data_IF_700239219870
#
_entry.id   IF_700239219870
#
_cell.length_a   1.000
_cell.length_b   1.000
_cell.length_c   1.000
_cell.angle_alpha   90.00
_cell.angle_beta   90.00
_cell.angle_gamma   90.00
#
_symmetry.space_group_name_H-M   'P 1'
#
loop_
_entity.id
_entity.type
_entity.pdbx_description
1 polymer ?
#
# COMPACT_ATOMS: atom_id res chain seq x y z
N UNK A 1 -10.00 -4.37 14.39
CA UNK A 1 -10.84 -4.13 13.73
C UNK A 1 -10.82 -5.38 12.34
N UNK A 2 -11.96 -5.73 12.27
CA UNK A 2 -11.74 -6.94 11.81
C UNK A 2 -11.60 -6.67 10.06
N UNK A 3 -10.85 -6.36 9.34
CA UNK A 3 -11.28 -6.31 7.88
C UNK A 3 -11.70 -7.33 6.74
N UNK A 4 -12.58 -6.92 6.68
CA UNK A 4 -13.54 -8.36 5.73
C UNK A 4 -13.37 -7.79 4.27
N UNK A 5 -12.15 -8.41 3.38
CA UNK A 5 -12.63 -8.05 2.07
C UNK A 5 -13.85 -8.11 1.67
N UNK A 6 -14.34 -6.92 0.71
CA UNK A 6 -16.25 -7.29 0.36
C UNK A 6 -15.28 -7.43 -1.59
N UNK A 7 -16.20 -8.41 -2.17
CA UNK A 7 -15.71 -9.13 -3.67
C UNK A 7 -17.15 -8.65 -4.28
N UNK A 8 -16.72 -7.31 -5.21
CA UNK A 8 -17.86 -6.57 -6.25
C UNK A 8 -17.52 -7.75 -6.89
N UNK A 9 -18.24 -8.57 -7.55
CA UNK A 9 -18.62 -9.19 -8.81
C UNK A 9 -19.07 -8.39 -10.11
N UNK A 10 -18.23 -8.10 -10.94
CA UNK A 10 -18.42 -7.48 -12.31
C UNK A 10 -18.97 -8.60 -13.59
N UNK A 11 -20.31 -9.06 -13.55
CA UNK A 11 -20.85 -9.60 -14.55
C UNK A 11 -20.31 -9.16 -15.96
N UNK A 12 -19.06 -10.27 -16.62
CA UNK A 12 -19.22 -10.11 -18.41
C UNK A 12 -19.91 -11.47 -18.62
N UNK A 13 -19.50 -11.18 -20.11
CA UNK A 13 -20.73 -12.65 -20.51
C UNK A 13 -19.30 -13.57 -20.63
N UNK A 14 -18.26 -13.72 -19.95
CA UNK A 14 -16.86 -14.89 -20.36
C UNK A 14 -16.36 -14.84 -19.04
N UNK A 15 -16.70 -13.95 -17.93
CA UNK A 15 -16.01 -13.81 -17.04
C UNK A 15 -15.97 -13.15 -15.93
N UNK A 16 -15.76 -13.18 -14.37
CA UNK A 16 -16.22 -11.80 -13.18
C UNK A 16 -14.66 -11.17 -13.04
N UNK A 17 -14.43 -10.09 -13.18
CA UNK A 17 -13.33 -9.33 -12.32
C UNK A 17 -13.74 -9.37 -11.19
N UNK A 18 -12.95 -10.11 -10.02
CA UNK A 18 -13.23 -9.90 -8.58
C UNK A 18 -12.44 -8.62 -8.36
N UNK A 19 -12.88 -7.89 -8.19
CA UNK A 19 -12.27 -6.32 -7.39
C UNK A 19 -12.34 -6.74 -5.69
N UNK A 20 -11.06 -7.33 -5.33
CA UNK A 20 -11.49 -7.27 -3.96
C UNK A 20 -11.14 -5.25 -3.49
N UNK A 21 -12.47 -4.99 -3.27
CA UNK A 21 -12.52 -3.58 -2.57
C UNK A 21 -12.55 -3.54 -1.02
N UNK A 22 -11.48 -2.71 -0.21
CA UNK A 22 -11.98 -3.13 1.11
C UNK A 22 -13.28 -2.91 1.17
N UNK A 23 -14.30 -3.42 1.98
CA UNK A 23 -15.54 -3.19 2.43
C UNK A 23 -15.20 -2.03 3.45
N UNK A 24 -15.88 -1.05 2.66
CA UNK A 24 -15.94 0.73 3.62
C UNK A 24 -15.23 2.08 2.81
N UNK A 25 -13.96 0.79 1.64
CA UNK A 25 -13.40 2.08 0.83
C UNK A 25 -11.79 2.20 1.22
N UNK A 26 -11.26 3.00 0.86
CA UNK A 26 -10.15 3.31 1.44
C UNK A 26 -10.16 4.80 2.58
N UNK A 27 -8.88 4.07 3.39
CA UNK A 27 -8.78 5.12 4.86
C UNK A 27 -8.81 6.63 4.47
N UNK A 28 -9.39 7.58 5.29
CA UNK A 28 -9.17 8.69 5.13
C UNK A 28 -7.77 9.53 4.86
N UNK A 29 -6.98 8.81 5.80
CA UNK A 29 -5.53 9.27 5.58
C UNK A 29 -4.70 8.96 4.26
N UNK A 30 -5.46 7.96 3.75
CA UNK A 30 -4.84 7.53 2.21
C UNK A 30 -4.82 8.94 1.13
N UNK A 31 -3.80 9.06 1.00
CA UNK A 31 -3.62 9.99 -0.89
C UNK A 31 -4.53 9.85 -1.94
N UNK A 32 -4.61 10.40 -2.95
CA UNK A 32 -4.82 9.65 -4.30
C UNK A 32 -3.44 8.55 -4.67
N UNK A 33 -2.43 9.26 -4.08
CA UNK A 33 -1.30 8.51 -4.42
C UNK A 33 -0.84 7.20 -4.17
N UNK A 34 -1.60 7.06 -2.48
CA UNK A 34 -1.73 5.53 -1.71
C UNK A 34 -2.74 4.72 -2.64
N UNK A 35 -3.80 5.87 -3.03
CA UNK A 35 -4.63 4.52 -3.51
C UNK A 35 -3.65 4.34 -5.11
N UNK A 36 -3.85 5.08 -6.03
CA UNK A 36 -3.33 4.49 -7.07
C UNK A 36 -1.79 3.62 -7.31
N UNK A 37 -1.39 3.55 -6.06
CA UNK A 37 0.08 2.49 -5.58
C UNK A 37 -0.71 1.27 -5.07
N UNK A 38 -1.43 1.39 -4.78
CA UNK A 38 -2.53 0.21 -4.21
C UNK A 38 -2.93 -0.94 -5.19
N UNK A 39 -3.24 0.05 -5.91
CA UNK A 39 -4.01 -0.70 -7.69
C UNK A 39 -2.73 -1.15 -8.16
N UNK A 40 -1.57 -0.57 -8.20
CA UNK A 40 -0.41 -0.80 -8.94
C UNK A 40 -0.07 -2.17 -8.70
N UNK A 41 0.13 -2.27 -7.05
CA UNK A 41 0.86 -3.40 -6.40
C UNK A 41 0.04 -4.59 -6.57
N UNK A 42 -1.39 -4.42 -6.61
CA UNK A 42 -2.18 -5.79 -7.06
C UNK A 42 -2.14 -6.05 -8.59
N UNK A 43 -2.32 -5.04 -9.09
CA UNK A 43 -2.11 -5.36 -10.88
C UNK A 43 -0.71 -5.87 -11.33
N UNK A 44 -0.10 -5.22 -11.00
CA UNK A 44 1.23 -5.26 -12.18
C UNK A 44 2.10 -6.38 -11.10
N UNK A 45 2.40 -5.97 -9.68
CA UNK A 45 3.20 -6.70 -8.87
C UNK A 45 2.41 -8.34 -8.51
N UNK A 46 1.32 -8.38 -8.78
CA UNK A 46 0.28 -9.38 -8.25
C UNK A 46 0.01 -9.91 -7.16
N UNK A 47 0.41 -8.71 -5.98
CA UNK A 47 0.93 -9.41 -4.68
C UNK A 47 -1.07 -9.04 -4.01
N UNK A 48 -0.78 -9.72 -3.01
CA UNK A 48 -2.42 -9.86 -2.02
C UNK A 48 -2.83 -9.16 -2.18
N UNK A 49 -4.33 -8.71 -1.80
CA UNK A 49 -4.68 -7.69 -1.11
C UNK A 49 -4.04 -6.76 0.40
N UNK A 50 -3.85 -8.06 0.98
CA UNK A 50 -3.44 -7.86 2.04
C UNK A 50 -1.71 -7.00 2.49
N UNK A 51 -1.10 -7.89 1.63
CA UNK A 51 0.28 -7.59 1.00
C UNK A 51 0.35 -6.11 0.69
N UNK A 52 -0.39 -5.40 -0.14
CA UNK A 52 -0.25 -4.50 -0.79
C UNK A 52 -0.92 -3.37 0.21
N UNK A 53 -1.91 -3.76 1.21
CA UNK A 53 -2.60 -2.81 1.70
C UNK A 53 -0.96 -2.60 2.73
N UNK A 54 -0.68 -3.67 3.58
CA UNK A 54 0.28 -3.41 4.65
C UNK A 54 1.33 -2.37 4.01
N UNK A 55 1.90 -2.84 2.58
CA UNK A 55 2.77 -2.38 1.60
C UNK A 55 2.53 -0.67 1.52
N UNK A 56 1.64 -0.26 1.45
CA UNK A 56 1.30 0.87 1.29
C UNK A 56 1.06 1.81 2.76
N UNK A 57 0.68 1.06 3.86
CA UNK A 57 0.50 1.28 4.91
C UNK A 57 1.96 1.40 5.83
N UNK A 58 2.90 1.08 5.28
CA UNK A 58 4.13 1.35 5.23
C UNK A 58 5.21 2.18 4.78
N UNK A 59 4.67 2.55 3.60
CA UNK A 59 5.29 3.76 2.83
C UNK A 59 4.71 5.27 3.38
N UNK A 60 3.44 4.90 3.82
CA UNK A 60 3.31 5.93 4.55
C UNK A 60 3.90 6.41 5.90
N UNK A 61 3.93 5.47 6.49
CA UNK A 61 4.34 5.38 7.60
C UNK A 61 6.01 5.62 7.75
N UNK A 62 6.89 5.16 6.50
CA UNK A 62 7.97 6.06 6.21
C UNK A 62 8.27 7.49 5.39
N UNK A 63 7.38 7.60 4.90
CA UNK A 63 7.42 9.58 4.30
C UNK A 63 6.75 10.15 5.84
N UNK A 64 5.89 9.69 6.81
CA UNK A 64 5.76 10.88 7.87
C UNK A 64 7.32 10.52 8.87
N UNK A 65 8.29 9.47 8.85
CA UNK A 65 9.33 9.65 9.53
C UNK A 65 10.21 10.02 8.95
N UNK A 66 9.91 10.43 7.93
CA UNK A 66 10.64 11.30 6.98
C UNK A 66 11.15 12.77 7.62
N UNK A 67 9.58 13.33 7.02
CA UNK A 67 8.79 14.61 7.60
C UNK A 67 9.23 14.74 8.74
N UNK A 68 9.64 14.04 10.14
CA UNK A 68 10.09 14.07 11.22
C UNK A 68 10.94 14.14 11.67
N UNK A 69 12.33 14.27 10.26
CA UNK A 69 13.89 14.94 10.39
C UNK A 69 13.68 15.95 10.77
N UNK A 70 14.74 16.31 11.25
CA UNK A 70 15.19 17.91 11.67
C UNK A 70 15.45 18.62 10.27
N UNK A 71 14.98 19.54 10.14
CA UNK A 71 15.50 20.60 9.18
C UNK A 71 16.83 20.29 8.79
N UNK A 72 17.30 19.80 7.13
CA UNK A 72 19.00 19.62 6.71
C UNK A 72 18.99 17.98 7.06
N UNK A 73 18.35 17.14 7.48
CA UNK A 73 18.30 15.46 7.30
C UNK A 73 18.74 15.64 5.98
N UNK A 74 18.81 14.04 5.61
CA UNK A 74 18.87 13.45 4.63
C UNK A 74 17.46 12.20 4.24
N UNK A 75 16.43 12.88 4.15
CA UNK A 75 15.36 12.28 3.61
C UNK A 75 15.49 10.66 3.19
N UNK A 76 16.51 11.64 1.57
CA UNK A 76 16.31 9.68 1.01
C UNK A 76 17.08 8.71 1.60
N UNK A 77 18.27 9.39 2.16
CA UNK A 77 19.23 8.73 2.91
C UNK A 77 19.10 8.12 4.22
N UNK A 78 17.71 8.45 4.82
CA UNK A 78 16.94 7.88 5.99
C UNK A 78 15.90 6.70 5.30
N UNK A 79 14.89 7.47 4.35
CA UNK A 79 14.47 6.04 3.35
C UNK A 79 15.28 5.05 3.17
N UNK A 80 15.83 4.98 2.31
CA UNK A 80 16.89 4.01 2.15
C UNK A 80 17.42 3.68 2.85
N UNK A 81 18.10 3.41 4.35
CA UNK A 81 18.46 2.82 5.49
C UNK A 81 17.13 2.23 6.05
N UNK A 82 15.96 2.50 5.95
CA UNK A 82 14.48 1.78 6.32
C UNK A 82 14.24 0.79 5.44
N UNK A 83 14.39 0.84 4.16
CA UNK A 83 14.42 0.13 3.36
C UNK A 83 15.11 -1.10 3.32
N UNK A 84 16.28 -0.86 3.39
CA UNK A 84 17.44 -1.82 3.59
C UNK A 84 17.15 -2.52 5.00
N UNK A 85 16.72 -2.25 6.05
CA UNK A 85 17.56 -2.95 6.76
C UNK A 85 16.07 -3.89 7.42
N UNK A 86 15.11 -4.13 6.38
CA UNK A 86 14.10 -4.81 6.00
C UNK A 86 13.96 -5.94 4.87
N UNK A 87 15.06 -5.88 4.29
CA UNK A 87 15.60 -6.86 3.48
C UNK A 87 15.44 -8.17 4.12
N UNK A 88 15.48 -9.42 3.71
CA UNK A 88 15.94 -10.76 4.33
C UNK A 88 17.42 -11.02 4.31
N UNK A 89 17.69 -11.04 5.91
CA UNK A 89 18.97 -11.14 5.86
C UNK A 89 19.44 -12.52 5.12
N UNK A 90 20.40 -12.44 4.33
CA UNK A 90 20.88 -13.65 3.75
C UNK A 90 21.58 -14.58 4.48
#
# INVERSE_FOLDING_TARGET
MIIVPTAVILQFPRGAIVREVPAGGFPKHWTGWDQHFYEHLQCCDGLSPKEAWARVEQDIADERAADALPPGGDTLLFLARMAMSRLPRL
#
